data_IF_011591382065
#
_entry.id   IF_011591382065
#
_cell.length_a   1.000
_cell.length_b   1.000
_cell.length_c   1.000
_cell.angle_alpha   90.00
_cell.angle_beta   90.00
_cell.angle_gamma   90.00
#
_symmetry.space_group_name_H-M   'P 1'
#
loop_
_entity.id
_entity.type
_entity.pdbx_description
1 polymer ?
#
# COMPACT_ATOMS: atom_id res chain seq x y z
N UNK A 1 -26.98 -3.19 -73.55
CA UNK A 1 -26.57 -4.04 -73.72
C UNK A 1 -25.66 -4.20 -72.81
N UNK A 2 -25.24 -4.79 -71.78
CA UNK A 2 -24.76 -6.06 -71.42
C UNK A 2 -23.25 -6.64 -71.47
N UNK A 3 -22.24 -6.93 -70.84
CA UNK A 3 -22.39 -7.52 -69.39
C UNK A 3 -20.86 -6.94 -68.62
N UNK A 4 -21.14 -7.27 -67.33
CA UNK A 4 -20.07 -8.04 -66.40
C UNK A 4 -18.71 -7.96 -66.33
N UNK A 5 -18.01 -8.52 -65.27
CA UNK A 5 -18.04 -8.53 -63.69
C UNK A 5 -16.74 -9.15 -63.24
N UNK A 6 -16.81 -8.90 -61.93
CA UNK A 6 -15.79 -9.15 -60.84
C UNK A 6 -14.80 -8.19 -59.96
N UNK A 7 -15.77 -7.47 -59.53
CA UNK A 7 -16.45 -8.48 -57.96
C UNK A 7 -15.07 -9.00 -56.92
N UNK A 8 -14.33 -8.31 -56.48
CA UNK A 8 -13.47 -8.60 -55.15
C UNK A 8 -13.88 -8.10 -54.13
N UNK A 9 -14.95 -8.21 -53.42
CA UNK A 9 -15.26 -7.76 -51.86
C UNK A 9 -14.90 -8.98 -51.20
N UNK A 10 -13.80 -8.70 -50.52
CA UNK A 10 -13.36 -9.22 -49.38
C UNK A 10 -14.06 -8.97 -48.04
N UNK A 11 -15.32 -10.16 -47.80
CA UNK A 11 -15.86 -10.10 -46.53
C UNK A 11 -14.80 -9.92 -45.40
N UNK A 12 -15.60 -8.77 -45.00
CA UNK A 12 -15.25 -7.89 -43.37
C UNK A 12 -16.45 -8.21 -42.96
N UNK A 13 -16.65 -9.25 -42.39
CA UNK A 13 -17.08 -9.68 -41.25
C UNK A 13 -17.64 -9.04 -40.22
N UNK A 14 -18.84 -8.46 -39.85
CA UNK A 14 -19.51 -7.07 -38.97
C UNK A 14 -18.61 -6.79 -37.86
N UNK A 15 -18.07 -5.59 -37.69
CA UNK A 15 -17.94 -4.53 -37.27
C UNK A 15 -18.61 -3.99 -36.38
N UNK A 16 -19.67 -3.92 -35.30
CA UNK A 16 -20.23 -3.18 -33.93
C UNK A 16 -20.27 -1.85 -33.87
N UNK A 17 -20.74 -1.36 -34.41
CA UNK A 17 -20.85 0.49 -35.06
C UNK A 17 -19.30 0.83 -33.61
N UNK A 18 -18.35 2.19 -34.21
CA UNK A 18 -17.60 2.38 -32.91
C UNK A 18 -18.30 3.13 -31.69
N UNK A 19 -19.27 3.02 -32.05
CA UNK A 19 -20.28 4.09 -30.99
C UNK A 19 -20.94 3.15 -29.84
N UNK A 20 -21.29 1.93 -30.18
CA UNK A 20 -21.49 1.03 -29.43
C UNK A 20 -20.98 0.43 -28.69
N UNK A 21 -19.78 0.34 -29.56
CA UNK A 21 -18.49 -0.11 -28.39
C UNK A 21 -17.89 0.61 -26.90
N UNK A 22 -18.30 1.89 -27.44
CA UNK A 22 -17.39 3.02 -26.71
C UNK A 22 -18.35 2.83 -24.88
N UNK A 23 -19.65 2.52 -25.09
CA UNK A 23 -20.52 2.12 -23.50
C UNK A 23 -19.95 1.06 -22.99
N UNK A 24 -19.93 -0.20 -23.31
CA UNK A 24 -20.07 -1.37 -23.64
C UNK A 24 -18.50 -1.45 -22.37
N UNK A 25 -17.12 -1.26 -23.42
CA UNK A 25 -16.52 -1.60 -23.06
C UNK A 25 -15.63 -0.81 -21.60
N UNK A 26 -16.49 0.65 -21.62
CA UNK A 26 -16.38 1.35 -20.30
C UNK A 26 -17.16 0.68 -19.30
N UNK A 27 -18.14 0.15 -19.23
CA UNK A 27 -19.04 -0.11 -18.31
C UNK A 27 -18.42 -1.71 -17.86
N UNK A 28 -17.68 -2.59 -18.68
CA UNK A 28 -17.16 -3.79 -18.11
C UNK A 28 -15.81 -3.43 -17.42
N UNK A 29 -14.89 -2.17 -17.69
CA UNK A 29 -13.90 -1.66 -16.62
C UNK A 29 -14.31 -1.44 -15.78
N UNK A 30 -15.38 -0.70 -15.31
CA UNK A 30 -16.33 -0.66 -13.99
C UNK A 30 -16.67 -2.11 -13.32
N UNK A 31 -17.31 -3.09 -13.92
CA UNK A 31 -17.64 -3.84 -13.18
C UNK A 31 -16.52 -5.04 -11.97
N UNK A 32 -15.19 -4.29 -12.42
CA UNK A 32 -14.51 -4.90 -11.66
C UNK A 32 -13.78 -6.27 -11.17
N UNK A 33 -13.54 -6.70 -12.44
CA UNK A 33 -12.76 -7.92 -12.44
C UNK A 33 -11.80 -8.55 -13.09
N UNK A 34 -11.36 -7.55 -14.25
CA UNK A 34 -10.45 -8.18 -14.98
C UNK A 34 -9.74 -7.63 -15.59
N UNK A 35 -9.44 -5.86 -15.48
CA UNK A 35 -8.71 -4.91 -16.00
C UNK A 35 -6.95 -4.21 -15.16
N UNK A 36 -7.04 -4.35 -13.77
CA UNK A 36 -5.92 -3.94 -13.57
C UNK A 36 -4.94 -4.49 -13.66
N UNK A 37 -4.73 -5.88 -13.45
CA UNK A 37 -3.79 -6.99 -13.68
C UNK A 37 -3.40 -6.82 -15.04
N UNK A 38 -3.89 -6.57 -15.84
CA UNK A 38 -3.62 -6.11 -17.33
C UNK A 38 -2.83 -4.64 -17.65
N UNK A 39 -3.37 -4.47 -17.48
CA UNK A 39 -3.11 -2.56 -17.06
C UNK A 39 -1.93 -2.79 -16.05
N UNK A 40 -1.80 -3.28 -15.10
CA UNK A 40 -0.24 -3.41 -14.47
C UNK A 40 0.66 -3.90 -15.11
N UNK A 41 0.54 -5.50 -15.88
CA UNK A 41 0.88 -5.93 -16.67
C UNK A 41 2.01 -4.85 -18.00
N UNK A 42 0.97 -4.15 -18.80
CA UNK A 42 1.03 -3.09 -19.70
C UNK A 42 2.07 -2.45 -19.25
N UNK A 43 1.89 -1.86 -17.92
CA UNK A 43 2.89 -0.81 -17.19
C UNK A 43 3.73 -1.58 -16.41
N UNK A 44 4.48 -2.17 -16.88
CA UNK A 44 5.60 -3.28 -16.09
C UNK A 44 5.38 -3.02 -14.79
N UNK A 45 4.31 -2.90 -13.95
CA UNK A 45 4.00 -3.01 -12.62
C UNK A 45 3.93 -2.02 -11.66
N UNK A 46 3.66 -0.73 -12.94
CA UNK A 46 3.12 0.84 -12.01
C UNK A 46 1.90 0.73 -12.05
N UNK A 47 1.61 0.36 -10.69
CA UNK A 47 0.30 0.02 -10.50
C UNK A 47 -0.27 1.50 -10.46
N UNK A 48 0.19 2.63 -10.12
CA UNK A 48 -0.35 3.59 -9.58
C UNK A 48 -0.52 4.57 -11.30
N UNK A 49 0.17 3.96 -12.44
CA UNK A 49 -0.41 4.44 -13.50
C UNK A 49 -1.81 3.73 -14.25
N UNK A 50 -1.62 2.37 -13.86
CA UNK A 50 -2.73 1.56 -13.71
C UNK A 50 -4.02 2.19 -13.18
N UNK A 51 -3.45 2.45 -12.32
CA UNK A 51 -4.99 3.19 -11.34
C UNK A 51 -5.18 4.67 -11.84
N UNK A 52 -4.02 5.44 -12.34
CA UNK A 52 -4.46 6.82 -12.83
C UNK A 52 -5.57 6.73 -14.32
N UNK A 53 -4.72 5.61 -15.37
CA UNK A 53 -5.59 5.89 -16.48
C UNK A 53 -7.07 5.17 -16.29
N UNK A 54 -7.03 4.06 -14.89
CA UNK A 54 -8.88 3.96 -14.82
C UNK A 54 -9.27 4.90 -14.51
N UNK A 55 -9.00 5.45 -13.84
CA UNK A 55 -9.49 6.74 -13.12
C UNK A 55 -9.96 7.67 -14.33
N UNK A 56 -8.71 8.03 -15.05
CA UNK A 56 -9.63 9.19 -16.61
C UNK A 56 -10.61 8.30 -17.01
N UNK A 57 -10.27 7.01 -17.66
CA UNK A 57 -11.64 6.57 -18.44
C UNK A 57 -13.01 6.54 -17.16
N UNK A 58 -13.24 6.36 -16.16
CA UNK A 58 -13.98 6.72 -15.74
C UNK A 58 -14.58 7.98 -16.10
N UNK A 59 -13.53 9.03 -15.86
CA UNK A 59 -14.18 10.20 -16.13
C UNK A 59 -14.65 10.75 -17.54
N UNK A 60 -13.66 10.02 -18.58
CA UNK A 60 -13.86 10.49 -20.01
C UNK A 60 -15.52 9.34 -20.30
N UNK A 61 -15.79 8.18 -19.16
CA UNK A 61 -17.08 7.89 -19.64
C UNK A 61 -18.60 9.03 -18.66
N UNK A 62 -18.33 9.49 -17.86
CA UNK A 62 -19.06 10.42 -17.57
C UNK A 62 -19.18 12.10 -18.69
N UNK A 63 -17.67 12.27 -19.22
CA UNK A 63 -17.91 13.30 -19.61
C UNK A 63 -16.71 13.19 -21.35
N UNK A 64 -17.38 12.51 -22.15
CA UNK A 64 -16.18 11.66 -23.12
C UNK A 64 -16.10 13.15 -24.16
N UNK A 65 -16.24 14.46 -24.24
CA UNK A 65 -15.74 15.31 -24.68
C UNK A 65 -15.10 15.89 -24.23
N UNK A 66 -14.44 15.55 -22.83
CA UNK A 66 -13.54 15.58 -22.04
C UNK A 66 -13.85 16.67 -20.73
N UNK A 67 -12.99 17.00 -19.68
CA UNK A 67 -13.62 17.36 -18.51
C UNK A 67 -12.57 17.81 -18.05
N UNK A 68 -12.88 19.11 -16.73
CA UNK A 68 -11.16 19.22 -16.27
C UNK A 68 -11.62 19.21 -14.52
N UNK A 69 -10.46 19.05 -13.93
CA UNK A 69 -9.76 18.75 -13.03
C UNK A 69 -8.77 19.73 -12.22
N UNK A 70 -8.89 19.70 -11.05
CA UNK A 70 -7.54 20.24 -10.23
C UNK A 70 -6.53 18.98 -9.74
N UNK A 71 -5.27 19.79 -9.83
CA UNK A 71 -4.33 18.88 -9.84
C UNK A 71 -4.28 18.62 -8.12
N UNK A 72 -4.28 19.52 -7.23
CA UNK A 72 -4.48 19.83 -6.10
C UNK A 72 -5.32 20.41 -5.30
N UNK A 73 -5.28 21.27 -4.08
CA UNK A 73 -6.44 21.70 -3.56
C UNK A 73 -6.20 22.84 -3.67
N UNK A 74 -7.18 23.42 -4.16
CA UNK A 74 -7.42 24.75 -4.75
C UNK A 74 -8.46 25.86 -4.61
N UNK A 75 -8.00 27.20 -4.35
CA UNK A 75 -8.92 28.53 -3.98
C UNK A 75 -9.41 28.94 -4.97
N UNK A 76 -10.46 28.10 -5.61
CA UNK A 76 -11.58 28.13 -6.54
C UNK A 76 -12.62 28.07 -6.39
N UNK A 77 -13.55 28.91 -7.29
CA UNK A 77 -15.05 29.17 -6.83
C UNK A 77 -15.50 27.70 -7.26
N UNK A 78 -14.77 27.07 -8.25
CA UNK A 78 -15.67 25.74 -9.15
C UNK A 78 -15.14 24.44 -7.76
N UNK A 79 -13.81 24.88 -7.18
CA UNK A 79 -13.52 23.72 -6.22
C UNK A 79 -14.08 23.34 -5.07
N UNK A 80 -14.21 21.69 -5.04
CA UNK A 80 -15.09 21.49 -3.61
C UNK A 80 -13.74 20.34 -3.32
N UNK A 81 -14.09 20.40 -1.96
CA UNK A 81 -12.67 19.43 -1.18
C UNK A 81 -13.61 18.23 -1.51
N UNK A 82 -12.29 17.01 -2.25
CA UNK A 82 -12.41 15.81 -2.88
C UNK A 82 -11.96 15.69 -4.20
N UNK A 83 -12.40 16.87 -5.22
CA UNK A 83 -11.98 16.91 -6.22
C UNK A 83 -10.92 17.11 -7.04
N UNK A 84 -9.84 17.52 -6.22
CA UNK A 84 -8.46 16.95 -6.94
C UNK A 84 -7.86 15.70 -7.48
N UNK A 85 -7.26 15.47 -7.98
CA UNK A 85 -6.53 14.67 -8.27
C UNK A 85 -5.82 13.92 -7.16
N UNK A 86 -4.72 14.62 -5.99
CA UNK A 86 -4.44 14.40 -4.63
C UNK A 86 -5.18 13.93 -4.17
N UNK A 87 -6.61 14.53 -3.79
CA UNK A 87 -7.52 13.77 -2.72
C UNK A 87 -8.15 12.41 -3.15
N UNK A 88 -8.69 12.58 -4.72
CA UNK A 88 -8.95 11.12 -5.10
C UNK A 88 -8.44 10.23 -5.38
N UNK A 89 -7.10 10.41 -5.17
CA UNK A 89 -5.79 9.09 -5.74
C UNK A 89 -5.15 8.99 -4.25
N UNK A 90 -5.88 9.15 -3.45
CA UNK A 90 -4.86 8.96 -2.04
C UNK A 90 -3.52 9.91 -1.54
N UNK A 91 -3.66 11.31 -2.14
CA UNK A 91 -2.64 11.84 -1.49
C UNK A 91 -1.50 11.85 -2.87
N UNK A 92 -1.54 11.43 -3.46
CA UNK A 92 -0.67 11.83 -4.31
C UNK A 92 0.38 12.98 -4.44
N UNK A 93 1.31 13.63 -4.81
CA UNK A 93 2.36 14.80 -4.75
C UNK A 93 1.44 15.45 -6.22
N UNK A 94 1.71 16.50 -6.46
CA UNK A 94 1.37 17.19 -7.96
C UNK A 94 2.18 16.65 -8.76
N UNK A 95 3.46 16.77 -8.09
CA UNK A 95 4.95 16.54 -9.04
C UNK A 95 4.35 14.80 -9.77
N UNK A 96 3.86 13.74 -8.82
CA UNK A 96 3.64 12.49 -8.87
C UNK A 96 3.01 12.88 -10.33
N UNK A 97 1.69 13.16 -10.08
CA UNK A 97 0.28 13.02 -10.77
C UNK A 97 0.83 13.66 -12.49
N UNK A 98 1.93 14.75 -12.65
CA UNK A 98 2.38 15.16 -13.59
C UNK A 98 2.77 14.21 -14.24
N UNK A 99 3.51 13.71 -13.44
CA UNK A 99 5.16 12.58 -14.12
C UNK A 99 4.12 11.16 -14.56
N UNK A 100 3.11 10.66 -13.54
CA UNK A 100 2.19 9.79 -14.44
C UNK A 100 1.78 9.74 -15.49
N UNK A 101 1.13 11.22 -15.84
CA UNK A 101 0.68 11.82 -17.02
C UNK A 101 1.31 11.53 -18.04
N UNK A 102 2.72 12.11 -18.17
CA UNK A 102 3.62 12.70 -18.76
C UNK A 102 3.72 11.07 -19.93
N UNK A 103 3.30 9.90 -19.15
CA UNK A 103 3.73 8.57 -19.61
C UNK A 103 2.93 8.12 -20.63
N UNK A 104 1.48 8.65 -20.48
CA UNK A 104 0.53 8.20 -21.19
C UNK A 104 -0.09 9.62 -21.78
N UNK A 105 0.37 10.64 -22.19
CA UNK A 105 -0.35 11.67 -22.80
C UNK A 105 0.50 13.18 -22.64
N UNK A 106 -0.26 13.86 -23.54
CA UNK A 106 0.54 15.50 -23.66
C UNK A 106 0.43 16.49 -22.97
N UNK A 107 1.10 17.45 -22.25
CA UNK A 107 0.38 18.56 -21.83
C UNK A 107 1.14 19.57 -22.30
N UNK A 108 0.20 20.72 -22.81
CA UNK A 108 0.15 22.18 -23.15
C UNK A 108 0.50 22.78 -22.07
N UNK A 109 1.02 23.90 -22.12
CA UNK A 109 1.58 25.08 -21.39
C UNK A 109 0.31 26.14 -21.07
N UNK A 110 -0.55 26.00 -22.63
CA UNK A 110 -1.49 27.48 -22.74
C UNK A 110 -2.45 26.87 -23.59
N UNK A 111 -3.54 27.74 -23.60
CA UNK A 111 -4.43 27.37 -25.03
C UNK A 111 -4.09 28.11 -26.29
N UNK A 112 -2.99 28.27 -26.54
CA UNK A 112 -2.86 28.19 -28.10
C UNK A 112 -1.96 27.17 -28.22
N UNK A 113 -1.13 26.67 -27.75
CA UNK A 113 -0.09 25.45 -28.06
C UNK A 113 -1.11 24.31 -28.29
N UNK A 114 -2.17 24.14 -27.37
CA UNK A 114 -3.11 23.15 -27.43
C UNK A 114 -4.19 23.20 -29.20
N UNK A 115 -4.35 25.02 -29.17
CA UNK A 115 -4.94 25.31 -30.41
C UNK A 115 -4.41 24.77 -31.57
N UNK A 116 -3.16 25.26 -31.71
CA UNK A 116 -2.30 24.84 -33.13
C UNK A 116 -2.15 23.22 -33.05
N UNK A 117 -2.26 22.44 -32.00
CA UNK A 117 -2.08 21.00 -32.09
C UNK A 117 -3.19 20.78 -32.75
N UNK A 118 -4.71 20.94 -32.26
CA UNK A 118 -5.88 20.62 -32.76
C UNK A 118 -5.81 21.13 -34.40
N UNK A 119 -5.40 22.18 -34.86
CA UNK A 119 -5.17 22.58 -36.63
C UNK A 119 -4.34 21.86 -37.11
N UNK A 120 -3.55 21.76 -36.67
CA UNK A 120 -2.10 20.82 -37.06
C UNK A 120 -2.75 19.25 -37.15
N UNK A 121 -4.29 18.91 -36.33
CA UNK A 121 -4.42 17.85 -36.58
C UNK A 121 -4.06 16.41 -35.44
N UNK A 122 -2.71 16.88 -35.03
CA UNK A 122 -1.86 15.86 -34.11
C UNK A 122 -2.27 16.44 -33.02
N UNK A 123 -3.23 16.07 -32.11
CA UNK A 123 -3.74 16.71 -30.76
C UNK A 123 -2.87 15.83 -29.82
N UNK A 124 -2.55 14.59 -30.01
CA UNK A 124 -2.17 13.86 -29.03
C UNK A 124 -0.63 13.12 -28.79
N UNK A 125 -0.13 13.50 -30.17
CA UNK A 125 1.48 13.50 -30.31
C UNK A 125 1.65 11.73 -30.43
N UNK A 126 0.69 10.96 -30.66
CA UNK A 126 0.91 9.04 -30.20
C UNK A 126 0.61 9.01 -29.18
N UNK A 127 -0.13 9.76 -28.09
CA UNK A 127 -0.35 9.59 -26.51
C UNK A 127 -1.68 8.92 -26.76
N UNK A 128 -2.24 8.50 -25.53
CA UNK A 128 -3.74 8.29 -25.50
C UNK A 128 -4.23 9.61 -24.85
N UNK A 129 -3.70 10.52 -24.25
CA UNK A 129 -4.49 11.83 -23.66
C UNK A 129 -3.44 12.65 -24.01
N UNK A 130 -4.24 13.85 -23.59
CA UNK A 130 -4.00 15.35 -23.34
C UNK A 130 -4.03 16.27 -22.46
N UNK A 131 -3.64 16.89 -22.57
CA UNK A 131 -4.00 17.80 -21.06
C UNK A 131 -3.52 19.45 -21.45
N UNK A 132 -4.09 20.14 -21.32
CA UNK A 132 -3.66 22.06 -20.95
C UNK A 132 -4.17 22.68 -19.24
N UNK A 133 -3.31 22.99 -19.08
CA UNK A 133 -3.74 23.74 -17.50
C UNK A 133 -3.54 25.20 -18.05
N UNK A 134 -4.61 25.58 -17.38
CA UNK A 134 -5.01 27.16 -16.99
C UNK A 134 -4.24 27.80 -15.99
N UNK A 135 -3.13 28.46 -16.08
CA UNK A 135 -2.06 28.94 -15.04
C UNK A 135 -2.79 30.02 -13.82
N UNK A 136 -3.95 30.85 -14.75
CA UNK A 136 -4.54 31.67 -14.37
C UNK A 136 -5.81 31.24 -12.77
N UNK A 137 -6.23 29.86 -13.20
CA UNK A 137 -7.20 29.19 -12.63
C UNK A 137 -6.65 28.11 -11.78
N UNK A 138 -5.50 27.57 -12.52
CA UNK A 138 -4.65 26.14 -12.13
C UNK A 138 -6.03 24.81 -12.13
N UNK A 139 -6.36 25.30 -13.40
CA UNK A 139 -7.51 24.24 -13.58
C UNK A 139 -6.80 23.78 -14.77
N UNK A 140 -6.72 22.16 -14.78
CA UNK A 140 -6.27 21.28 -15.70
C UNK A 140 -7.94 20.70 -16.70
N UNK A 141 -7.68 21.26 -17.94
CA UNK A 141 -8.85 20.32 -18.99
C UNK A 141 -7.70 19.24 -19.67
N UNK A 142 -8.83 17.94 -20.28
CA UNK A 142 -8.37 16.44 -20.36
C UNK A 142 -8.85 16.45 -21.16
N UNK A 143 -8.34 15.86 -22.46
CA UNK A 143 -8.97 15.12 -23.82
C UNK A 143 -8.71 14.32 -23.57
N UNK A 144 -9.41 12.74 -24.41
CA UNK A 144 -9.12 11.23 -24.92
C UNK A 144 -8.67 10.98 -26.56
N UNK A 145 -7.68 10.27 -26.80
CA UNK A 145 -8.12 9.79 -27.94
C UNK A 145 -8.61 8.49 -28.19
N UNK A 146 -10.03 9.21 -28.70
CA UNK A 146 -10.73 7.79 -28.36
C UNK A 146 -10.48 6.65 -29.35
N UNK A 147 -9.52 6.63 -30.43
CA UNK A 147 -9.49 5.63 -31.32
C UNK A 147 -8.12 5.40 -30.49
N UNK A 148 -7.34 5.73 -30.30
CA UNK A 148 -6.49 4.28 -29.59
C UNK A 148 -6.27 4.05 -28.53
N UNK A 149 -7.17 4.93 -27.82
CA UNK A 149 -7.46 4.13 -26.16
C UNK A 149 -8.40 3.08 -26.34
N UNK A 150 -9.80 3.29 -27.45
CA UNK A 150 -10.36 1.81 -28.02
C UNK A 150 -9.74 1.29 -28.21
N UNK A 151 -8.84 1.32 -29.35
CA UNK A 151 -7.77 0.05 -29.69
C UNK A 151 -6.85 -0.39 -29.07
N UNK A 152 -6.44 -0.05 -27.98
CA UNK A 152 -5.36 -0.41 -26.81
C UNK A 152 -6.16 -0.96 -26.07
N UNK A 153 -7.55 -0.64 -25.01
CA UNK A 153 -8.21 -1.34 -24.29
C UNK A 153 -8.59 -3.25 -25.52
N UNK A 154 -9.27 -2.78 -26.45
CA UNK A 154 -9.22 -3.78 -27.24
C UNK A 154 -8.34 -4.79 -27.09
N UNK A 155 -7.46 -4.42 -27.48
CA UNK A 155 -6.56 -5.21 -27.80
C UNK A 155 -5.72 -5.90 -26.25
N UNK A 156 -5.84 -4.87 -25.24
CA UNK A 156 -5.77 -5.43 -23.47
C UNK A 156 -7.02 -6.66 -23.15
N UNK A 157 -7.82 -6.42 -23.59
CA UNK A 157 -8.83 -7.39 -23.32
C UNK A 157 -9.09 -8.57 -24.24
N UNK A 158 -8.66 -8.82 -25.56
CA UNK A 158 -8.21 -9.84 -26.34
C UNK A 158 -7.16 -10.54 -25.93
N UNK A 159 -6.40 -9.94 -25.78
CA UNK A 159 -4.92 -10.82 -25.76
C UNK A 159 -4.91 -11.63 -25.00
N UNK A 160 -6.07 -12.41 -24.15
CA UNK A 160 -5.88 -13.30 -23.12
C UNK A 160 -6.96 -14.13 -22.85
N UNK A 161 -7.42 -14.33 -24.09
CA UNK A 161 -8.44 -15.63 -24.48
C UNK A 161 -7.99 -16.36 -25.94
N UNK A 162 -6.59 -16.34 -25.86
CA UNK A 162 -5.96 -16.78 -27.06
C UNK A 162 -4.66 -17.54 -26.95
N UNK A 163 -5.18 -18.90 -26.82
CA UNK A 163 -3.75 -19.63 -26.57
C UNK A 163 -3.55 -20.14 -24.80
N UNK A 164 -4.00 -20.71 -24.58
CA UNK A 164 -3.65 -21.92 -23.73
C UNK A 164 -4.84 -23.06 -23.36
N UNK A 165 -5.95 -24.11 -24.32
CA UNK A 165 -6.47 -25.10 -23.97
C UNK A 165 -5.73 -26.06 -22.97
N UNK A 166 -4.85 -25.59 -22.25
CA UNK A 166 -4.17 -26.06 -20.68
C UNK A 166 -5.54 -25.93 -19.82
N UNK A 167 -6.59 -26.99 -19.76
CA UNK A 167 -7.19 -27.36 -19.17
C UNK A 167 -6.48 -28.21 -18.50
N UNK A 168 -6.08 -27.53 -17.08
CA UNK A 168 -5.49 -28.84 -16.12
C UNK A 168 -6.54 -29.54 -16.02
N UNK A 169 -5.58 -30.65 -16.58
CA UNK A 169 -6.10 -32.10 -16.80
C UNK A 169 -5.53 -32.26 -14.80
N UNK A 170 -7.16 -32.25 -14.10
CA UNK A 170 -7.12 -32.63 -12.34
C UNK A 170 -6.75 -33.92 -13.05
N UNK A 171 -5.88 -34.40 -12.31
CA UNK A 171 -5.70 -36.13 -11.89
C UNK A 171 -7.26 -36.70 -11.26
N UNK A 172 -7.29 -37.40 -12.36
CA UNK A 172 -8.90 -38.50 -12.03
C UNK A 172 -9.06 -38.35 -10.69
N UNK A 173 -8.31 -38.87 -9.99
CA UNK A 173 -8.41 -38.59 -8.29
C UNK A 173 -9.16 -37.38 -8.01
N UNK A 174 -8.94 -35.82 -8.23
CA UNK A 174 -9.43 -34.98 -7.64
C UNK A 174 -10.84 -34.65 -8.40
N UNK A 175 -10.89 -35.57 -9.88
CA UNK A 175 -12.41 -35.36 -10.33
C UNK A 175 -12.86 -36.27 -9.80
N UNK A 176 -12.79 -37.27 -8.96
CA UNK A 176 -13.40 -38.52 -8.30
C UNK A 176 -14.28 -37.62 -7.16
N UNK A 177 -13.43 -37.26 -6.15
CA UNK A 177 -13.30 -36.28 -5.22
C UNK A 177 -14.55 -35.03 -4.87
N UNK A 178 -14.59 -34.70 -6.55
CA UNK A 178 -15.73 -33.50 -7.04
C UNK A 178 -16.94 -33.89 -6.99
N UNK A 179 -17.05 -35.26 -7.45
CA UNK A 179 -18.42 -36.16 -7.85
C UNK A 179 -18.82 -36.62 -6.43
N UNK A 180 -17.83 -37.21 -5.74
CA UNK A 180 -18.57 -37.59 -4.37
C UNK A 180 -19.29 -36.63 -3.83
N UNK A 181 -18.47 -35.35 -3.29
CA UNK A 181 -19.24 -34.15 -3.03
C UNK A 181 -20.30 -33.66 -3.36
N UNK A 182 -20.58 -33.88 -4.40
CA UNK A 182 -21.93 -33.90 -5.14
C UNK A 182 -23.53 -34.43 -4.90
N UNK A 183 -22.23 -35.96 -4.72
CA UNK A 183 -23.60 -36.57 -4.48
C UNK A 183 -24.08 -36.88 -2.88
N UNK A 184 -23.36 -36.47 -2.15
CA UNK A 184 -22.93 -36.28 -0.68
C UNK A 184 -23.91 -35.35 -0.37
N UNK A 185 -24.36 -33.96 -1.28
CA UNK A 185 -24.57 -32.86 -0.87
C UNK A 185 -26.51 -32.28 -1.88
N UNK A 186 -26.76 -33.53 -2.51
CA UNK A 186 -27.62 -33.51 -3.49
C UNK A 186 -29.14 -33.82 -2.44
N UNK A 187 -29.20 -34.59 -1.11
CA UNK A 187 -29.91 -34.78 -0.32
C UNK A 187 -30.50 -34.22 0.97
N UNK A 188 -31.00 -33.14 0.65
CA UNK A 188 -31.89 -32.30 2.03
C UNK A 188 -32.22 -30.80 1.37
N UNK A 189 -32.91 -30.71 0.12
CA UNK A 189 -33.69 -29.90 0.01
C UNK A 189 -35.21 -29.80 0.72
N UNK A 190 -35.50 -29.84 1.96
CA UNK A 190 -36.84 -29.57 2.58
C UNK A 190 -37.06 -28.35 2.69
N UNK A 191 -38.03 -27.75 1.94
CA UNK A 191 -38.84 -26.35 2.30
C UNK A 191 -39.45 -26.44 3.22
N UNK A 192 -39.25 -25.05 3.82
CA UNK A 192 -39.51 -24.51 5.26
C UNK A 192 -40.76 -23.50 5.07
N UNK A 193 -42.19 -23.91 5.01
CA UNK A 193 -43.58 -22.92 4.61
C UNK A 193 -43.22 -21.80 5.84
N UNK A 194 -43.91 -20.75 5.87
CA UNK A 194 -43.04 -19.39 6.53
C UNK A 194 -44.47 -19.13 6.94
N UNK A 195 -44.90 -19.09 7.98
CA UNK A 195 -46.26 -18.45 8.61
C UNK A 195 -46.19 -17.50 8.99
N UNK A 196 -47.00 -16.39 8.46
CA UNK A 196 -46.94 -14.77 8.92
C UNK A 196 -47.60 -14.89 10.44
N UNK A 197 -47.21 -14.01 11.17
CA UNK A 197 -47.72 -13.91 12.65
C UNK A 197 -47.08 -12.15 13.10
N UNK A 198 -48.07 -11.27 12.85
CA UNK A 198 -48.08 -10.55 13.49
C UNK A 198 -48.29 -10.18 15.10
N UNK A 199 -46.97 -9.31 15.53
CA UNK A 199 -47.01 -9.20 17.10
C UNK A 199 -47.61 -7.69 17.44
N UNK A 200 -48.55 -7.49 17.80
CA UNK A 200 -49.56 -6.48 18.50
C UNK A 200 -48.37 -6.46 19.88
N UNK A 201 -47.84 -5.35 20.09
CA UNK A 201 -47.47 -4.17 21.14
C UNK A 201 -48.73 -3.85 22.44
N UNK A 202 -48.32 -4.33 23.46
CA UNK A 202 -48.82 -3.40 24.92
C UNK A 202 -48.33 -4.63 26.37
N UNK A 203 -48.73 -3.69 27.22
CA UNK A 203 -47.18 -3.70 27.78
C UNK A 203 -47.38 -4.30 29.49
N UNK A 204 -46.21 -4.25 30.64
CA UNK A 204 -46.61 -4.33 32.06
C UNK A 204 -45.75 -5.28 32.31
N UNK A 205 -44.96 -5.55 33.99
CA UNK A 205 -45.11 -4.85 34.97
C UNK A 205 -44.30 -4.65 35.76
N UNK A 206 -43.60 -3.89 37.34
CA UNK A 206 -42.65 -4.33 38.05
C UNK A 206 -42.72 -4.95 38.66
N UNK A 207 -42.56 -6.14 39.65
CA UNK A 207 -42.03 -5.92 40.96
C UNK A 207 -40.90 -6.47 41.53
N UNK A 208 -40.63 -6.25 42.80
CA UNK A 208 -40.03 -7.02 43.88
C UNK A 208 -39.82 -8.01 44.13
N UNK A 209 -38.80 -9.09 44.75
CA UNK A 209 -37.87 -8.70 45.60
C UNK A 209 -37.15 -10.16 46.01
N UNK A 210 -36.48 -10.02 47.28
CA UNK A 210 -35.87 -11.39 48.28
C UNK A 210 -35.21 -12.26 48.10
N UNK A 211 -33.61 -11.73 48.42
CA UNK A 211 -33.17 -12.78 48.77
C UNK A 211 -33.93 -14.12 49.92
N UNK A 212 -32.74 -14.85 50.66
CA UNK A 212 -31.20 -15.26 51.51
C UNK A 212 -30.85 -16.06 51.33
N UNK A 213 -29.87 -16.61 52.52
CA UNK A 213 -29.25 -17.60 52.54
C UNK A 213 -27.93 -18.49 51.91
N UNK A 214 -26.53 -18.04 52.10
CA UNK A 214 -25.84 -18.35 53.43
C UNK A 214 -25.06 -19.58 53.10
N UNK A 215 -23.63 -19.89 52.93
CA UNK A 215 -23.68 -20.93 53.42
C UNK A 215 -21.66 -20.45 53.35
N UNK A 216 -20.75 -20.07 54.69
CA UNK A 216 -19.73 -20.39 54.83
C UNK A 216 -18.28 -21.28 54.56
N UNK A 217 -17.56 -20.92 54.69
CA UNK A 217 -15.92 -21.19 55.14
C UNK A 217 -14.79 -21.13 54.05
N UNK A 218 -13.85 -20.59 54.71
CA UNK A 218 -12.62 -20.35 53.72
C UNK A 218 -11.32 -21.21 54.51
N UNK A 219 -10.60 -21.80 53.50
CA UNK A 219 -9.04 -21.76 53.74
C UNK A 219 -8.05 -20.80 54.13
N UNK A 220 -7.12 -21.08 55.48
CA UNK A 220 -6.53 -19.87 54.95
C UNK A 220 -4.94 -20.14 53.95
N UNK A 221 -3.97 -19.10 54.31
CA UNK A 221 -2.90 -18.84 53.61
C UNK A 221 -1.75 -19.65 54.00
N UNK A 222 -1.20 -20.76 53.61
CA UNK A 222 -0.11 -21.16 53.86
C UNK A 222 1.22 -21.56 52.62
N UNK A 223 2.13 -20.66 53.29
CA UNK A 223 3.38 -20.61 52.75
C UNK A 223 4.14 -21.26 51.59
N UNK A 224 4.13 -20.19 50.38
CA UNK A 224 5.28 -20.95 49.92
C UNK A 224 6.40 -19.69 49.27
N UNK A 225 7.20 -18.59 50.24
CA UNK A 225 7.91 -17.39 49.85
C UNK A 225 9.32 -18.22 49.68
N UNK A 226 9.46 -18.59 48.34
CA UNK A 226 10.55 -19.00 47.66
C UNK A 226 10.92 -18.64 46.05
N UNK A 227 9.61 -18.70 45.33
CA UNK A 227 10.10 -18.70 44.33
C UNK A 227 9.70 -16.91 43.27
N UNK A 228 9.24 -16.29 44.68
CA UNK A 228 8.96 -14.49 43.92
C UNK A 228 10.02 -13.98 42.80
N UNK A 229 11.49 -14.14 43.28
CA UNK A 229 12.60 -13.52 42.84
C UNK A 229 13.07 -13.44 41.28
N UNK A 230 12.41 -15.17 41.25
CA UNK A 230 12.89 -15.94 40.02
C UNK A 230 12.09 -15.38 38.81
N UNK A 231 10.38 -15.31 39.26
CA UNK A 231 9.56 -14.57 37.93
C UNK A 231 9.53 -13.10 37.77
N UNK A 232 9.96 -12.15 38.49
CA UNK A 232 10.31 -10.85 38.20
C UNK A 232 11.68 -10.96 38.08
N UNK A 233 12.67 -11.53 37.52
CA UNK A 233 13.58 -11.58 37.21
C UNK A 233 13.48 -11.76 35.22
N UNK A 234 12.45 -13.08 35.20
CA UNK A 234 11.61 -13.65 34.09
C UNK A 234 10.83 -12.67 33.29
N UNK A 235 10.10 -11.85 33.82
CA UNK A 235 9.15 -10.33 33.81
C UNK A 235 10.01 -9.40 33.02
N UNK A 236 10.86 -8.89 33.63
CA UNK A 236 11.97 -7.89 33.50
C UNK A 236 12.92 -8.07 32.52
N UNK A 237 13.31 -9.33 31.89
CA UNK A 237 14.48 -10.37 31.27
C UNK A 237 13.60 -9.87 29.72
N UNK A 238 11.90 -10.23 29.97
CA UNK A 238 11.26 -10.18 28.54
C UNK A 238 10.40 -9.11 28.42
N UNK A 239 10.24 -7.86 29.30
CA UNK A 239 10.28 -6.44 28.93
C UNK A 239 11.46 -5.60 28.15
N UNK A 240 12.64 -5.97 29.04
CA UNK A 240 13.88 -5.82 27.82
C UNK A 240 13.95 -6.12 26.69
N UNK A 241 13.76 -7.33 26.60
CA UNK A 241 13.76 -7.73 25.17
C UNK A 241 12.71 -6.75 23.79
N UNK A 242 11.34 -6.64 24.64
CA UNK A 242 10.50 -6.18 23.83
C UNK A 242 10.92 -4.67 24.18
N UNK A 243 11.91 -3.91 24.50
CA UNK A 243 12.19 -2.30 24.18
C UNK A 243 13.12 -2.77 22.85
N UNK A 244 13.54 -3.86 22.58
CA UNK A 244 14.55 -3.76 21.36
C UNK A 244 13.83 -3.87 20.41
N UNK A 245 12.63 -4.36 20.08
CA UNK A 245 11.76 -4.78 18.94
C UNK A 245 11.20 -3.30 18.11
N UNK A 246 10.87 -3.25 16.89
CA UNK A 246 10.53 -2.19 16.47
C UNK A 246 8.88 -2.35 16.11
N UNK A 247 8.39 -1.22 16.60
CA UNK A 247 6.68 -1.31 16.80
C UNK A 247 6.17 -0.28 14.99
N UNK A 248 5.11 -1.11 15.15
CA UNK A 248 4.45 -0.34 13.96
C UNK A 248 4.15 1.23 14.30
N UNK A 249 3.55 1.93 13.08
CA UNK A 249 3.49 3.27 13.20
C UNK A 249 1.71 3.22 14.15
N UNK A 250 1.24 3.08 15.24
CA UNK A 250 -0.05 3.14 15.46
C UNK A 250 -0.24 4.05 16.68
N UNK A 251 -1.75 3.88 17.21
CA UNK A 251 -1.86 4.55 18.14
C UNK A 251 -1.50 4.02 19.25
N UNK A 252 -1.09 4.75 20.60
CA UNK A 252 -0.68 4.31 21.42
C UNK A 252 -1.39 3.28 22.96
N UNK A 253 -3.03 3.54 22.57
CA UNK A 253 -3.62 2.07 23.25
C UNK A 253 -3.63 1.37 22.10
N UNK A 254 -3.51 1.24 20.97
CA UNK A 254 -3.23 -0.29 20.30
C UNK A 254 -1.94 -0.84 20.39
N UNK A 255 -1.15 -0.04 20.53
CA UNK A 255 0.54 -0.37 21.16
C UNK A 255 0.78 -1.48 22.32
N UNK A 256 -0.26 -0.76 22.93
CA UNK A 256 -0.01 -1.00 24.43
C UNK A 256 -1.15 -2.81 24.49
N UNK A 257 -2.21 -2.86 23.83
CA UNK A 257 -2.29 -4.27 23.48
C UNK A 257 -1.72 -5.10 22.95
N UNK A 258 -0.71 -4.72 21.23
CA UNK A 258 0.18 -5.58 20.86
C UNK A 258 1.16 -5.59 21.59
N UNK A 259 1.36 -5.07 22.12
CA UNK A 259 2.52 -5.60 23.43
C UNK A 259 2.19 -6.53 23.95
N UNK A 260 1.06 -6.73 24.44
CA UNK A 260 0.60 -7.57 25.79
C UNK A 260 0.70 -8.56 25.03
N UNK A 261 0.20 -8.68 23.88
CA UNK A 261 -0.13 -10.06 23.08
C UNK A 261 1.31 -10.64 22.08
N UNK A 262 1.99 -10.18 21.79
CA UNK A 262 3.68 -10.10 21.55
C UNK A 262 3.85 -11.18 22.42
N UNK A 263 3.81 -10.70 23.75
CA UNK A 263 4.45 -11.27 25.32
C UNK A 263 4.87 -13.56 24.43
N UNK A 264 3.18 -13.47 24.13
CA UNK A 264 2.83 -15.11 24.19
C UNK A 264 3.44 -15.42 22.54
N UNK A 265 3.73 -14.78 21.77
CA UNK A 265 4.22 -15.14 20.35
C UNK A 265 6.15 -15.71 20.75
N UNK A 266 6.59 -16.60 19.71
CA UNK A 266 8.09 -16.94 20.14
C UNK A 266 9.13 -16.14 19.61
N UNK A 267 10.13 -15.90 20.52
CA UNK A 267 10.67 -14.75 20.40
C UNK A 267 11.24 -14.56 18.83
N UNK A 268 11.62 -15.75 18.31
CA UNK A 268 12.04 -15.61 16.64
C UNK A 268 11.35 -14.89 15.56
N UNK A 269 9.93 -14.59 15.97
CA UNK A 269 8.60 -14.51 15.20
C UNK A 269 8.22 -13.66 15.47
N UNK A 270 8.47 -12.78 16.67
CA UNK A 270 7.98 -11.32 17.64
C UNK A 270 7.97 -10.16 16.70
N UNK A 271 9.12 -10.19 16.24
CA UNK A 271 9.95 -8.77 14.53
C UNK A 271 9.06 -9.41 13.77
N UNK A 272 9.52 -10.54 13.31
CA UNK A 272 8.52 -10.61 11.76
C UNK A 272 7.28 -10.46 11.64
N UNK A 273 6.72 -10.88 12.81
CA UNK A 273 5.10 -10.62 13.54
C UNK A 273 4.40 -8.88 13.25
N UNK A 274 5.43 -8.13 14.02
CA UNK A 274 5.52 -6.66 14.07
C UNK A 274 5.64 -5.99 12.29
N UNK A 275 6.51 -7.08 11.37
CA UNK A 275 6.57 -6.19 10.47
C UNK A 275 5.75 -6.58 9.36
N UNK A 276 5.10 -7.85 9.64
CA UNK A 276 3.84 -7.90 8.62
C UNK A 276 3.07 -7.11 8.63
N UNK A 277 2.25 -6.75 10.06
CA UNK A 277 1.84 -5.99 10.84
C UNK A 277 1.48 -4.33 10.42
N UNK A 278 2.96 -3.96 10.25
CA UNK A 278 3.73 -2.59 9.83
C UNK A 278 3.42 -2.92 7.97
N UNK A 279 3.72 -3.90 7.51
CA UNK A 279 3.54 -4.11 5.93
C UNK A 279 2.16 -3.54 5.74
N UNK A 280 0.85 -4.41 6.51
CA UNK A 280 -0.46 -4.34 6.15
C UNK A 280 -0.84 -3.17 6.24
N UNK A 281 -0.09 -2.30 7.20
CA UNK A 281 -0.71 -1.19 7.58
C UNK A 281 -0.48 0.04 6.09
N UNK A 282 0.98 -0.18 5.88
CA UNK A 282 1.28 0.82 4.65
C UNK A 282 0.49 0.53 3.23
N UNK A 283 0.23 -1.03 3.26
CA UNK A 283 -0.51 -1.86 2.26
C UNK A 283 -1.29 -0.79 1.87
N UNK A 284 -2.28 -0.59 0.89
CA UNK A 284 -3.32 0.26 0.32
C UNK A 284 -4.81 -0.29 0.62
N UNK A 285 -4.54 -1.89 1.43
CA UNK A 285 -5.94 -2.55 1.95
C UNK A 285 -5.71 -1.88 3.49
N UNK A 286 -5.25 -1.47 3.89
CA UNK A 286 -4.96 -1.28 5.41
C UNK A 286 -5.45 -2.46 6.18
N UNK A 287 -6.34 -2.05 6.88
CA UNK A 287 -6.86 -3.32 8.29
C UNK A 287 -8.08 -2.99 7.85
N UNK A 288 -8.64 -4.53 7.62
CA UNK A 288 -10.41 -4.78 7.63
C UNK A 288 -10.75 -4.48 8.58
N UNK A 289 -10.40 -4.58 9.64
CA UNK A 289 -11.31 -4.99 11.34
C UNK A 289 -10.16 -3.90 12.27
N UNK A 290 -9.02 -4.02 12.77
CA UNK A 290 -8.50 -3.95 13.69
C UNK A 290 -7.39 -4.88 13.75
N UNK A 291 -6.05 -3.62 13.88
CA UNK A 291 -4.15 -4.42 13.57
C UNK A 291 -4.17 -5.20 14.84
N UNK A 292 -4.89 -5.00 16.23
CA UNK A 292 -4.62 -6.73 17.33
C UNK A 292 -5.33 -7.56 16.53
N UNK A 293 -6.53 -7.50 16.13
CA UNK A 293 -7.09 -8.66 15.58
C UNK A 293 -6.13 -8.72 14.32
N UNK A 294 -5.75 -8.35 13.46
CA UNK A 294 -4.81 -9.25 12.79
C UNK A 294 -3.91 -9.82 13.50
N UNK A 295 -2.97 -8.97 14.08
CA UNK A 295 -1.81 -9.72 15.22
C UNK A 295 -1.90 -11.30 15.83
N UNK A 296 -3.33 -11.17 16.29
CA UNK A 296 -3.39 -12.43 17.15
C UNK A 296 -3.34 -13.62 15.79
N UNK A 297 -4.06 -13.44 14.71
CA UNK A 297 -4.33 -13.86 13.65
C UNK A 297 -3.23 -14.35 13.06
N UNK A 298 -1.88 -13.58 13.19
CA UNK A 298 -0.56 -13.88 12.81
C UNK A 298 0.03 -14.89 13.56
N UNK A 299 -0.26 -14.71 14.94
CA UNK A 299 0.18 -15.40 16.35
C UNK A 299 -0.05 -16.74 16.01
N UNK A 300 -1.59 -16.69 16.35
CA UNK A 300 -2.09 -18.09 15.89
C UNK A 300 -1.64 -18.65 14.57
N UNK A 301 -1.29 -18.49 13.60
CA UNK A 301 -0.57 -18.63 12.45
C UNK A 301 0.85 -19.79 12.67
N UNK A 302 1.57 -18.51 13.67
CA UNK A 302 3.02 -19.15 14.30
C UNK A 302 2.84 -20.43 15.20
N UNK A 303 1.97 -20.21 15.97
CA UNK A 303 1.68 -21.53 16.58
C UNK A 303 0.99 -22.81 16.02
N UNK A 304 0.84 -22.78 14.25
CA UNK A 304 0.29 -23.46 13.82
C UNK A 304 1.26 -24.12 12.78
N UNK A 305 2.20 -23.58 12.58
CA UNK A 305 2.99 -23.02 12.30
C UNK A 305 2.89 -22.84 10.51
N UNK A 306 1.95 -21.85 10.20
CA UNK A 306 1.19 -21.57 9.20
C UNK A 306 1.61 -20.18 8.70
N UNK A 307 2.75 -19.88 9.78
CA UNK A 307 2.87 -18.15 9.66
C UNK A 307 4.18 -17.61 8.16
N UNK A 308 3.74 -17.12 7.39
CA UNK A 308 4.23 -17.30 6.24
C UNK A 308 4.72 -15.25 6.04
N UNK A 309 5.78 -14.94 5.78
CA UNK A 309 6.10 -13.13 5.76
C UNK A 309 5.77 -13.10 4.18
N UNK A 310 4.85 -11.83 3.87
CA UNK A 310 4.17 -11.54 2.92
C UNK A 310 5.12 -9.74 2.47
N UNK A 311 4.07 -9.25 3.17
CA UNK A 311 4.35 -7.57 3.11
C UNK A 311 5.28 -7.31 3.94
N UNK A 312 5.26 -8.17 5.17
CA UNK A 312 6.70 -8.06 6.17
C UNK A 312 8.25 -8.03 5.36
N UNK A 313 8.19 -8.54 4.77
CA UNK A 313 9.40 -8.53 3.65
C UNK A 313 9.80 -7.38 3.37
N UNK A 314 9.01 -6.29 3.02
CA UNK A 314 10.18 -4.75 2.06
C UNK A 314 9.96 -4.12 3.68
N UNK A 315 8.95 -4.00 4.66
CA UNK A 315 9.58 -3.45 5.81
C UNK A 315 11.00 -4.38 6.86
N UNK A 316 11.00 -5.38 6.85
CA UNK A 316 12.23 -6.02 7.28
C UNK A 316 13.22 -5.69 6.62
N UNK A 317 13.60 -5.76 5.66
CA UNK A 317 14.67 -5.09 4.32
C UNK A 317 14.45 -3.68 4.52
N UNK A 318 13.96 -2.78 4.88
CA UNK A 318 14.16 -0.95 5.18
C UNK A 318 14.43 -1.41 6.22
N UNK A 319 14.08 -1.51 7.75
CA UNK A 319 14.68 -1.67 8.66
C UNK A 319 15.87 -1.64 8.46
N UNK A 320 16.44 -3.45 7.96
CA UNK A 320 17.84 -3.60 8.04
C UNK A 320 18.84 -2.33 7.19
N UNK A 321 18.48 -1.92 6.01
CA UNK A 321 19.22 -0.74 5.61
C UNK A 321 19.52 0.46 6.78
N UNK A 322 18.07 0.83 7.26
CA UNK A 322 18.45 1.79 8.06
C UNK A 322 19.24 1.33 9.30
N UNK A 323 19.47 -0.21 9.56
CA UNK A 323 20.57 -0.27 11.05
C UNK A 323 21.58 -0.26 10.27
N UNK A 324 21.66 -0.77 9.48
CA UNK A 324 22.97 -1.01 8.44
C UNK A 324 23.55 0.92 8.31
N UNK A 325 22.77 1.89 7.99
CA UNK A 325 23.53 3.00 7.81
C UNK A 325 23.53 3.75 9.19
N UNK A 326 23.21 3.50 10.58
CA UNK A 326 23.23 4.17 11.09
C UNK A 326 24.23 3.08 12.48
N UNK A 327 24.75 1.95 12.00
CA UNK A 327 25.97 1.51 12.10
C UNK A 327 27.03 2.33 11.33
N UNK A 328 27.19 2.08 10.20
CA UNK A 328 27.82 2.63 9.03
C UNK A 328 27.98 4.19 9.41
N UNK A 329 27.18 5.57 10.04
CA UNK A 329 27.45 6.75 10.31
C UNK A 329 28.38 6.50 11.84
N UNK A 330 28.10 5.75 13.13
CA UNK A 330 28.35 5.36 14.12
C UNK A 330 29.98 4.68 14.20
N UNK A 331 30.26 4.37 13.20
CA UNK A 331 31.63 3.87 12.85
C UNK A 331 32.15 5.05 12.00
N UNK A 332 32.05 5.70 11.43
CA UNK A 332 32.38 6.60 10.79
C UNK A 332 32.39 7.53 11.65
N UNK A 333 31.95 8.37 12.41
CA UNK A 333 31.64 9.07 14.01
C UNK A 333 33.15 8.99 14.56
N UNK A 334 33.31 7.79 14.71
CA UNK A 334 34.51 6.88 15.57
C UNK A 334 36.08 7.13 14.44
N UNK A 335 35.84 7.07 13.60
CA UNK A 335 37.39 7.13 12.29
C UNK A 335 37.52 9.14 12.84
N UNK A 336 36.28 9.62 12.52
CA UNK A 336 37.07 10.78 12.55
C UNK A 336 37.53 11.15 13.92
N UNK A 337 37.35 10.81 15.15
CA UNK A 337 38.07 10.77 16.16
C UNK A 337 39.58 10.27 16.76
N UNK A 338 39.67 9.76 15.53
CA UNK A 338 41.15 9.40 15.22
C UNK A 338 41.84 10.69 15.28
N UNK A 339 43.09 11.43 15.83
CA UNK A 339 43.25 12.49 15.41
C UNK A 339 44.55 12.27 13.92
N UNK A 340 43.94 13.07 13.23
CA UNK A 340 44.66 13.12 12.02
C UNK A 340 46.38 13.61 12.49
N UNK A 341 47.19 12.63 12.46
CA UNK A 341 48.55 13.51 13.06
C UNK A 341 48.96 14.56 12.07
N UNK A 342 49.02 15.81 12.46
CA UNK A 342 49.74 16.58 11.74
C UNK A 342 50.68 16.39 10.83
N UNK A 343 50.25 16.84 9.61
CA UNK A 343 51.52 16.09 8.41
C UNK A 343 53.27 17.10 9.10
N UNK A 344 53.67 16.20 9.39
CA UNK A 344 55.33 16.32 10.21
C UNK A 344 55.85 17.63 9.52
N UNK A 345 55.83 18.12 7.89
CA UNK A 345 56.49 18.46 7.55
C UNK A 345 56.12 20.23 7.07
N UNK A 346 54.64 20.58 7.50
CA UNK A 346 54.17 21.83 7.00
C UNK A 346 54.81 22.54 7.95
N UNK A 347 55.10 23.96 7.70
CA UNK A 347 55.48 24.73 8.65
C UNK A 347 54.22 25.64 8.98
N UNK A 348 54.53 25.69 10.38
CA UNK A 348 53.83 26.37 10.80
C UNK A 348 53.03 27.92 10.74
N UNK A 349 53.82 28.63 9.63
CA UNK A 349 53.39 29.78 8.84
C UNK A 349 52.06 29.73 7.93
N UNK A 350 51.80 28.37 7.08
CA UNK A 350 51.56 28.09 6.37
C UNK A 350 50.00 28.02 6.89
N UNK A 351 49.77 27.49 7.90
CA UNK A 351 48.52 27.07 8.42
C UNK A 351 47.53 28.42 8.65
N UNK A 352 46.44 28.12 8.91
CA UNK A 352 45.44 29.57 8.87
C UNK A 352 45.66 30.23 10.46
N UNK A 353 45.29 31.32 10.84
CA UNK A 353 45.41 31.78 12.48
C UNK A 353 44.50 31.24 13.28
N UNK A 354 43.36 30.56 12.76
CA UNK A 354 42.17 29.87 13.81
C UNK A 354 43.42 28.31 13.65
N UNK A 355 43.76 27.92 12.91
CA UNK A 355 44.20 26.47 12.93
C UNK A 355 45.12 26.61 13.97
N UNK A 356 46.29 27.34 14.29
CA UNK A 356 47.45 27.69 14.49
C UNK A 356 46.84 27.94 16.03
N UNK A 357 45.58 28.80 16.55
CA UNK A 357 45.17 28.81 17.79
C UNK A 357 44.89 27.59 18.63
N UNK A 358 44.28 26.87 17.72
CA UNK A 358 43.90 25.14 17.79
C UNK A 358 45.00 24.22 18.53
N UNK A 359 45.97 24.25 17.07
CA UNK A 359 47.79 23.57 17.47
C UNK A 359 48.32 23.89 18.28
N UNK A 360 48.37 25.29 18.87
CA UNK A 360 48.76 25.68 20.09
C UNK A 360 48.15 26.06 21.42
N UNK A 361 47.25 25.52 20.94
CA UNK A 361 46.05 25.24 22.60
C UNK A 361 46.87 23.65 23.01
N UNK A 362 46.97 22.81 21.82
CA UNK A 362 46.84 21.25 22.15
C UNK A 362 48.53 21.06 22.66
N UNK A 363 49.33 21.81 22.58
CA UNK A 363 50.55 21.48 22.11
C UNK A 363 51.16 21.69 24.11
N UNK A 364 50.32 22.77 24.78
CA UNK A 364 50.33 23.20 26.11
C UNK A 364 49.78 22.07 26.72
N UNK A 365 48.34 21.00 26.29
CA UNK A 365 48.38 19.80 26.93
C UNK A 365 48.92 18.82 27.22
N UNK A 366 49.73 18.61 25.82
CA UNK A 366 50.91 17.41 25.86
C UNK A 366 51.79 17.80 26.50
N UNK A 367 52.41 19.03 26.80
CA UNK A 367 53.50 19.47 27.97
C UNK A 367 53.27 18.79 28.99
N UNK A 368 51.93 19.29 29.50
CA UNK A 368 51.14 18.88 30.89
C UNK A 368 51.30 17.30 31.28
N UNK A 369 51.06 16.64 30.31
CA UNK A 369 50.97 14.93 30.76
C UNK A 369 52.49 14.36 30.51
N UNK A 370 52.91 14.66 30.35
CA UNK A 370 54.86 14.88 30.17
C UNK A 370 55.48 14.91 31.41
N UNK A 371 55.01 15.68 32.45
CA UNK A 371 55.84 15.82 33.82
C UNK A 371 55.82 14.64 34.54
N UNK A 372 57.15 14.14 34.67
CA UNK A 372 57.16 13.04 35.55
C UNK A 372 57.10 13.57 37.28
N UNK A 373 55.78 12.53 37.56
CA UNK A 373 55.62 12.97 39.01
C UNK A 373 57.02 12.70 40.11
N UNK A 374 57.83 13.12 39.95
CA UNK A 374 58.95 12.97 40.66
C UNK A 374 58.71 12.76 42.33
N UNK A 375 58.51 11.30 42.80
CA UNK A 375 58.16 10.60 44.10
C UNK A 375 59.58 11.24 44.94
#
# INVERSE_FOLDING_TARGET
MTTSSADDTQKFKGKRSPSAMRNGLLASFRRGFYTPHRLLAHFKGDGMLAIFMTQLEYWFEKKPNGFYKFQSKASHALYKNGQSWQEELGGLSEHRVRTLFLEIGVRYTDKSSLQKAKESGDLFNGKYYACYVNRATNVTTYYRNHALVDEFLYDLMTAGDGDEDDEPQLDDDVSAMFAEYHQATSGKEEKPDRPSVHHKSEPRDETSGAAPDECDVPPSPGQSASDAGANESKAAALNAELDTLFFPALSQAELALIREEIKTCEPEYRQKVLDEVEGQRRSSRGFTKSALRFTRYLIEAVENNQFREDLGVLVAAERQKRLDSEKALSAARNVSRTPIPPPADLPMDRYSPKLRTILASRVGDAERESKPVLE
#
